data_IF_044263688909
#
_entry.id   IF_044263688909
#
_cell.length_a   1.000
_cell.length_b   1.000
_cell.length_c   1.000
_cell.angle_alpha   90.00
_cell.angle_beta   90.00
_cell.angle_gamma   90.00
#
_symmetry.space_group_name_H-M   'P 1'
#
loop_
_entity.id
_entity.type
_entity.pdbx_description
1 polymer ?
#
# COMPACT_ATOMS: atom_id res chain seq x y z
N UNK A 1 -21.39 11.51 12.08
CA UNK A 1 -20.68 10.04 11.03
C UNK A 1 -20.19 9.06 11.83
N UNK A 2 -21.06 7.89 11.38
CA UNK A 2 -20.59 7.03 12.15
C UNK A 2 -19.80 6.14 11.32
N UNK A 3 -18.15 6.32 11.78
CA UNK A 3 -16.93 5.43 11.25
C UNK A 3 -16.54 4.24 12.50
N UNK A 4 -16.21 3.48 11.91
CA UNK A 4 -15.70 2.08 12.61
C UNK A 4 -14.46 2.24 12.18
N UNK A 5 -13.00 1.23 12.85
CA UNK A 5 -11.81 1.28 12.74
C UNK A 5 -11.48 0.17 13.80
N UNK A 6 -11.03 -0.90 12.93
CA UNK A 6 -11.22 -2.28 13.92
C UNK A 6 -10.33 -3.10 13.38
N UNK A 7 -9.47 -3.98 14.17
CA UNK A 7 -8.49 -4.90 13.72
C UNK A 7 -9.72 -6.23 14.00
N UNK A 8 -9.27 -7.15 12.72
CA UNK A 8 -9.86 -8.01 12.56
C UNK A 8 -9.18 -9.21 12.14
N UNK A 9 -9.25 -10.38 12.20
CA UNK A 9 -8.43 -12.17 12.38
C UNK A 9 -9.17 -12.66 10.73
N UNK A 10 -10.12 -12.76 10.27
CA UNK A 10 -10.93 -13.34 9.45
C UNK A 10 -10.93 -12.29 8.10
N UNK A 11 -10.60 -12.94 6.79
CA UNK A 11 -10.00 -14.29 6.57
C UNK A 11 -8.86 -13.98 6.62
N UNK A 12 -8.38 -13.26 6.91
CA UNK A 12 -6.32 -12.81 7.84
C UNK A 12 -6.54 -11.64 8.37
N UNK A 13 -5.67 -11.49 8.70
CA UNK A 13 -5.49 -10.26 10.15
C UNK A 13 -5.21 -9.14 8.81
N UNK A 14 -6.12 -8.25 8.69
CA UNK A 14 -6.42 -6.82 8.53
C UNK A 14 -6.98 -5.66 9.87
N UNK A 15 -6.76 -4.63 9.22
CA UNK A 15 -7.97 -3.44 9.79
C UNK A 15 -9.08 -3.14 8.56
N UNK A 16 -10.03 -3.48 8.71
CA UNK A 16 -11.18 -2.44 8.31
C UNK A 16 -11.18 -1.01 9.46
N UNK A 17 -11.41 -0.26 8.01
CA UNK A 17 -12.08 1.06 8.14
C UNK A 17 -13.48 1.45 7.32
N UNK A 18 -14.29 0.94 8.02
CA UNK A 18 -16.47 1.48 7.25
C UNK A 18 -16.20 2.94 7.64
N UNK A 19 -17.25 3.72 6.80
CA UNK A 19 -17.47 4.48 6.93
C UNK A 19 -19.57 4.31 6.48
N UNK A 20 -20.29 4.15 7.36
CA UNK A 20 -21.66 4.44 7.15
C UNK A 20 -22.66 4.99 6.58
N UNK A 21 -21.81 6.45 6.58
CA UNK A 21 -23.19 7.60 5.34
C UNK A 21 -22.88 7.44 4.54
N UNK A 22 -21.61 7.02 3.91
CA UNK A 22 -21.06 6.45 2.62
C UNK A 22 -20.88 4.78 2.39
N UNK A 23 -21.97 3.89 2.87
CA UNK A 23 -21.47 2.50 2.55
C UNK A 23 -20.80 1.84 1.95
N UNK A 24 -19.06 2.14 2.82
CA UNK A 24 -18.25 1.65 2.07
C UNK A 24 -17.27 1.73 3.32
N UNK A 25 -16.41 0.58 2.91
CA UNK A 25 -15.22 -0.01 3.40
C UNK A 25 -14.30 -0.56 2.83
N UNK A 26 -12.76 -0.29 3.55
CA UNK A 26 -12.08 -0.60 3.32
C UNK A 26 -11.20 -1.59 3.89
N UNK A 27 -10.45 -2.75 3.21
CA UNK A 27 -9.30 -3.39 4.26
C UNK A 27 -7.77 -3.29 3.90
N UNK A 28 -7.52 -3.17 5.03
CA UNK A 28 -5.46 -3.20 4.59
C UNK A 28 -5.07 -4.10 5.68
N UNK A 29 -3.92 -4.63 5.23
CA UNK A 29 -2.72 -5.27 5.62
C UNK A 29 -1.46 -4.60 5.94
N UNK A 30 -1.75 -4.01 7.52
CA UNK A 30 -0.30 -3.56 7.10
C UNK A 30 1.11 -3.94 7.29
N UNK A 31 1.20 -5.13 7.64
CA UNK A 31 2.02 -5.90 7.62
C UNK A 31 2.52 -6.47 6.40
N UNK A 32 2.25 -6.71 5.47
CA UNK A 32 2.15 -6.48 4.25
C UNK A 32 2.41 -5.79 2.98
N UNK A 33 3.20 -4.54 3.29
CA UNK A 33 2.91 -3.22 2.89
C UNK A 33 2.12 -2.14 2.62
N UNK A 34 1.29 -1.75 3.59
CA UNK A 34 0.25 -1.38 3.84
C UNK A 34 -1.00 -1.79 2.59
N UNK A 35 -1.02 -2.82 2.26
CA UNK A 35 -1.42 -3.32 1.22
C UNK A 35 -3.06 -2.83 1.23
N UNK A 36 -3.98 -2.32 0.59
CA UNK A 36 -5.84 -2.27 0.10
C UNK A 36 -5.72 -3.67 -0.16
N UNK A 37 -6.64 -4.22 0.28
CA UNK A 37 -7.23 -5.36 -0.45
C UNK A 37 -8.38 -5.72 -0.73
N UNK A 38 -9.50 -4.82 -0.11
CA UNK A 38 -10.33 -4.86 -0.36
C UNK A 38 -11.06 -3.01 -0.07
N UNK A 39 -11.73 -2.87 -1.38
CA UNK A 39 -13.09 -1.68 -1.35
C UNK A 39 -14.00 -1.72 -1.63
N UNK A 40 -15.08 -1.81 -0.63
CA UNK A 40 -16.53 -1.81 -1.10
C UNK A 40 -17.29 -0.83 -1.08
N UNK A 41 -18.15 -0.37 -2.27
CA UNK A 41 -18.86 0.79 -2.30
C UNK A 41 -20.45 0.93 -2.68
N UNK A 42 -21.58 1.11 -2.32
CA UNK A 42 -22.75 1.11 -2.48
C UNK A 42 -22.84 -0.30 -2.87
N UNK A 43 -22.58 -1.78 -1.54
CA UNK A 43 -22.48 -2.78 -1.48
C UNK A 43 -21.49 -3.82 -2.67
N UNK A 44 -20.91 -3.34 -3.41
CA UNK A 44 -20.06 -3.57 -4.30
C UNK A 44 -18.55 -3.45 -4.06
N UNK A 45 -18.35 -5.13 -4.26
CA UNK A 45 -16.47 -5.29 -4.23
C UNK A 45 -15.94 -4.46 -5.69
N UNK A 46 -15.20 -3.16 -5.42
CA UNK A 46 -14.70 -2.58 -6.84
C UNK A 46 -13.23 -3.10 -6.97
N UNK A 47 -12.70 -3.79 -5.60
CA UNK A 47 -11.37 -3.79 -6.29
C UNK A 47 -10.97 -5.76 -6.52
N UNK A 48 -10.40 -6.17 -7.58
CA UNK A 48 -9.96 -7.75 -8.09
C UNK A 48 -8.46 -7.16 -6.56
N UNK A 49 -9.34 -9.44 -5.86
CA UNK A 49 -8.19 -9.37 -4.53
C UNK A 49 -8.17 -10.90 -4.69
N UNK A 50 -6.62 -11.64 -4.90
CA UNK A 50 -6.57 -13.37 -5.19
C UNK A 50 -6.13 -13.66 -3.64
N UNK A 51 -7.07 -14.24 -3.17
CA UNK A 51 -6.82 -14.36 -1.85
C UNK A 51 -6.51 -15.98 -1.44
N UNK A 52 -6.28 -16.63 -2.27
CA UNK A 52 -5.97 -17.79 -2.26
C UNK A 52 -3.91 -17.65 -2.42
N UNK A 53 -3.67 -16.97 -3.25
CA UNK A 53 -2.21 -16.54 -3.30
C UNK A 53 -1.70 -15.61 -2.20
N UNK A 54 -2.61 -14.82 -1.88
CA UNK A 54 -1.90 -13.90 -0.79
C UNK A 54 -1.82 -14.84 0.49
N UNK A 55 -2.62 -16.02 0.57
CA UNK A 55 -2.67 -16.66 1.46
C UNK A 55 -1.16 -17.42 2.18
N UNK A 56 -0.71 -17.75 0.54
CA UNK A 56 0.74 -18.32 0.46
C UNK A 56 1.37 -17.43 -0.01
N UNK A 57 2.78 -17.76 1.32
CA UNK A 57 3.66 -16.74 1.48
C UNK A 57 4.73 -16.89 0.28
N UNK A 58 5.00 -17.69 -0.06
CA UNK A 58 5.74 -18.02 -1.35
C UNK A 58 5.41 -17.61 -2.49
N UNK A 59 4.05 -16.99 -2.95
CA UNK A 59 3.19 -16.55 -4.04
C UNK A 59 3.75 -14.60 -4.07
N UNK A 60 3.56 -14.44 -4.57
CA UNK A 60 3.60 -12.99 -5.42
C UNK A 60 2.13 -12.43 -5.35
N UNK A 61 1.47 -11.18 -4.47
CA UNK A 61 0.24 -10.98 -4.30
C UNK A 61 -0.55 -10.38 -5.49
N UNK A 62 -1.49 -10.53 -5.62
CA UNK A 62 -2.00 -10.46 -6.90
C UNK A 62 -3.39 -9.77 -6.60
N UNK A 63 -3.62 -8.51 -7.11
CA UNK A 63 -4.91 -7.89 -6.87
C UNK A 63 -4.58 -6.96 -5.56
N UNK A 64 -5.88 -6.06 -5.26
CA UNK A 64 -5.37 -5.10 -4.46
C UNK A 64 -5.02 -3.48 -4.87
N UNK A 65 -4.55 -2.68 -4.07
CA UNK A 65 -3.57 -1.57 -3.85
C UNK A 65 -2.44 -1.63 -3.62
N UNK A 66 -1.01 -2.17 -4.04
CA UNK A 66 0.21 -2.19 -3.66
C UNK A 66 0.69 -0.88 -3.90
N UNK A 67 2.04 -0.39 -2.86
CA UNK A 67 2.40 0.47 -2.75
C UNK A 67 4.05 0.37 -3.86
N UNK A 68 4.79 0.63 -4.79
CA UNK A 68 5.87 0.06 -5.33
C UNK A 68 6.63 1.47 -5.07
N UNK A 69 7.52 1.08 -4.51
CA UNK A 69 8.30 1.94 -4.05
C UNK A 69 10.05 1.10 -3.69
N UNK A 70 11.29 1.82 -4.08
CA UNK A 70 11.33 2.98 -4.27
C UNK A 70 11.28 2.84 -5.89
N UNK A 71 11.54 1.65 -6.46
CA UNK A 71 11.24 1.73 -8.08
C UNK A 71 10.13 1.23 -8.49
N UNK A 72 9.51 1.11 -9.77
CA UNK A 72 8.59 0.76 -10.49
C UNK A 72 9.15 0.09 -11.54
N UNK A 73 8.90 -1.47 -11.67
CA UNK A 73 9.45 -2.54 -12.51
C UNK A 73 10.79 -3.06 -12.28
N UNK A 74 11.53 -3.64 -13.02
CA UNK A 74 12.74 -4.22 -12.65
C UNK A 74 13.99 -3.08 -13.21
N UNK A 75 15.09 -3.54 -12.41
CA UNK A 75 16.16 -2.91 -13.05
C UNK A 75 17.36 -3.80 -13.58
N UNK A 76 17.38 -3.43 -14.75
CA UNK A 76 18.01 -4.50 -15.76
C UNK A 76 19.53 -4.81 -15.24
N UNK A 77 20.52 -3.98 -14.53
CA UNK A 77 21.37 -4.41 -13.87
C UNK A 77 21.00 -3.53 -12.12
N UNK A 78 22.27 -3.98 -11.57
CA UNK A 78 22.79 -3.21 -9.86
C UNK A 78 22.77 -1.54 -10.41
N UNK A 79 22.19 -0.79 -9.49
CA UNK A 79 22.95 0.74 -9.54
C UNK A 79 23.64 0.96 -8.68
N UNK A 80 23.91 2.19 -9.37
CA UNK A 80 25.27 2.67 -8.24
C UNK A 80 24.83 3.48 -7.36
N UNK A 81 25.76 3.95 -6.01
CA UNK A 81 25.42 5.19 -5.42
C UNK A 81 26.97 5.57 -4.77
N UNK A 82 27.49 6.46 -5.25
CA UNK A 82 28.93 6.99 -4.94
C UNK A 82 29.97 5.98 -5.07
N UNK A 83 30.19 5.08 -6.43
CA UNK A 83 30.61 3.88 -6.21
C UNK A 83 30.69 2.64 -5.68
N UNK A 84 29.33 2.59 -4.75
CA UNK A 84 29.11 1.53 -4.21
C UNK A 84 27.90 0.55 -5.00
N UNK A 85 27.84 -0.51 -5.42
CA UNK A 85 26.34 -1.10 -6.03
C UNK A 85 25.38 -1.38 -5.02
N UNK A 86 24.24 -1.39 -5.41
CA UNK A 86 23.03 -1.68 -4.30
C UNK A 86 22.29 -2.92 -5.37
N UNK A 87 21.45 -3.64 -4.56
CA UNK A 87 20.51 -4.36 -5.58
C UNK A 87 19.20 -4.49 -5.27
N UNK A 88 17.81 -4.10 -5.82
CA UNK A 88 16.56 -3.70 -5.56
C UNK A 88 15.77 -4.71 -6.59
N UNK A 89 15.07 -5.63 -5.58
CA UNK A 89 14.26 -6.40 -6.48
C UNK A 89 13.24 -5.45 -6.98
N UNK A 90 12.46 -6.18 -8.19
CA UNK A 90 11.40 -5.96 -9.00
C UNK A 90 10.58 -5.22 -8.00
N UNK A 91 10.13 -3.81 -8.42
CA UNK A 91 9.22 -3.11 -8.01
C UNK A 91 9.46 -2.73 -6.43
N UNK A 92 10.66 -2.56 -6.38
CA UNK A 92 11.61 -2.48 -5.00
C UNK A 92 10.95 -3.05 -3.19
N UNK A 93 10.73 -2.53 -2.48
CA UNK A 93 10.95 -3.13 -0.93
C UNK A 93 9.15 -2.84 -0.30
N UNK A 94 8.90 -1.49 -0.70
CA UNK A 94 7.40 -0.90 0.24
C UNK A 94 6.55 -1.96 0.31
N UNK A 95 5.80 -2.56 -0.72
CA UNK A 95 5.09 -4.06 -0.48
C UNK A 95 5.57 -5.10 0.55
N UNK A 96 6.40 -5.47 0.73
CA UNK A 96 7.11 -6.57 1.29
C UNK A 96 7.59 -6.20 2.69
N UNK A 97 7.39 -4.55 2.94
CA UNK A 97 7.24 -4.38 4.65
C UNK A 97 6.22 -4.01 5.41
N UNK A 98 6.44 -4.00 6.80
CA UNK A 98 5.57 -3.78 7.59
C UNK A 98 5.46 -1.90 7.64
N UNK A 99 4.08 -1.74 7.76
CA UNK A 99 3.47 -0.25 7.58
C UNK A 99 3.05 -0.24 9.40
N UNK A 100 3.25 1.10 10.29
CA UNK A 100 2.53 1.59 10.98
C UNK A 100 1.27 1.92 10.28
N UNK A 101 -0.17 1.56 11.21
CA UNK A 101 -1.68 2.62 11.09
C UNK A 101 -1.56 3.36 11.34
N UNK A 102 -2.47 3.98 11.59
CA UNK A 102 -3.60 5.10 12.64
C UNK A 102 -4.72 5.36 11.70
N UNK A 103 -5.35 5.93 12.54
CA UNK A 103 -6.35 7.05 12.43
C UNK A 103 -6.09 8.30 11.73
N UNK A 104 -6.61 9.40 10.66
CA UNK A 104 -6.43 10.07 10.36
C UNK A 104 -7.31 11.30 11.63
N UNK A 105 -6.45 12.49 12.02
CA UNK A 105 -6.98 12.87 13.40
C UNK A 105 -8.36 13.53 13.21
N UNK A 106 -9.29 13.72 12.00
CA UNK A 106 -10.03 14.26 12.04
C UNK A 106 -11.56 12.75 11.80
N UNK A 107 -11.02 11.60 11.48
CA UNK A 107 -11.45 10.28 11.47
C UNK A 107 -11.64 10.22 9.32
N UNK A 108 -11.30 10.86 9.11
CA UNK A 108 -11.64 11.29 7.80
C UNK A 108 -11.38 10.06 6.53
N UNK A 109 -10.36 8.84 7.32
CA UNK A 109 -9.56 7.98 6.58
C UNK A 109 -8.69 7.60 7.69
N UNK A 110 -7.61 6.90 7.18
CA UNK A 110 -6.69 6.32 7.83
C UNK A 110 -4.99 6.61 6.99
N UNK A 111 -3.85 6.46 7.98
CA UNK A 111 -2.63 6.72 7.86
C UNK A 111 -2.00 5.63 7.66
N UNK A 112 -0.75 5.60 6.95
CA UNK A 112 -0.28 4.39 7.00
C UNK A 112 1.46 4.94 6.90
N UNK A 113 2.47 4.63 7.61
CA UNK A 113 4.07 5.14 7.68
C UNK A 113 4.70 4.43 7.39
N UNK A 114 5.33 4.70 6.38
CA UNK A 114 6.94 3.31 6.55
C UNK A 114 7.63 4.28 6.63
N UNK A 115 8.68 4.00 7.47
CA UNK A 115 10.15 4.61 7.77
C UNK A 115 10.95 3.85 7.11
N UNK A 116 12.59 4.16 7.03
CA UNK A 116 13.40 3.07 6.81
C UNK A 116 14.29 2.69 7.55
N UNK A 117 14.82 1.59 7.54
CA UNK A 117 14.96 0.24 8.20
C UNK A 117 16.23 -0.12 7.88
N UNK A 118 17.44 -0.75 8.79
CA UNK A 118 18.91 -1.38 8.14
C UNK A 118 18.50 -1.83 6.54
N UNK A 119 17.58 -2.81 6.67
CA UNK A 119 17.12 -3.38 5.56
C UNK A 119 16.90 -2.82 4.63
N UNK A 120 16.06 -1.71 4.30
CA UNK A 120 16.08 -0.97 3.62
C UNK A 120 17.05 -0.38 2.93
N UNK A 121 17.78 0.22 3.80
CA UNK A 121 18.79 1.16 3.03
C UNK A 121 20.09 -0.02 2.80
N UNK A 122 20.27 -0.90 3.28
CA UNK A 122 21.34 -1.84 2.54
C UNK A 122 20.82 -1.59 0.52
N UNK A 123 20.02 -1.79 0.60
CA UNK A 123 19.54 -1.73 -0.66
C UNK A 123 19.10 -0.47 -1.41
N UNK A 124 18.86 0.44 -0.30
CA UNK A 124 18.48 2.08 -0.94
C UNK A 124 18.89 2.86 0.36
N UNK A 125 19.89 3.27 0.27
CA UNK A 125 20.90 4.36 1.27
C UNK A 125 20.54 5.69 1.60
N UNK A 126 19.65 5.48 1.54
CA UNK A 126 18.67 7.03 1.71
C UNK A 126 17.79 6.90 3.15
N UNK A 127 17.52 7.73 3.84
CA UNK A 127 16.96 8.11 4.98
C UNK A 127 15.59 8.95 4.44
N UNK A 128 14.26 7.99 4.24
CA UNK A 128 13.02 8.58 4.33
C UNK A 128 12.22 8.38 5.01
N UNK A 129 10.92 8.91 4.58
CA UNK A 129 9.46 8.55 5.37
C UNK A 129 8.45 8.59 3.86
N UNK A 130 7.80 7.07 3.74
CA UNK A 130 6.48 7.48 2.91
C UNK A 130 5.32 7.75 3.89
N UNK A 131 4.43 8.09 3.90
CA UNK A 131 3.02 8.34 4.35
C UNK A 131 2.13 8.33 3.52
N UNK A 132 1.07 7.28 3.45
CA UNK A 132 0.02 7.22 2.90
C UNK A 132 -1.52 7.21 3.34
N UNK A 133 -2.30 8.19 2.87
CA UNK A 133 -3.50 8.48 3.78
C UNK A 133 -4.21 7.88 2.35
N UNK A 134 -5.62 7.18 3.07
CA UNK A 134 -6.38 6.50 2.44
C UNK A 134 -7.66 7.21 3.44
N UNK A 135 -8.27 7.55 2.59
CA UNK A 135 -9.76 8.03 2.33
C UNK A 135 -11.15 7.64 1.81
N UNK A 136 -12.00 7.32 2.56
CA UNK A 136 -13.17 7.35 1.81
C UNK A 136 -14.18 8.46 1.49
N UNK A 137 -14.69 8.97 0.32
CA UNK A 137 -15.43 10.00 -0.18
C UNK A 137 -16.98 9.23 -0.30
N UNK A 138 -17.26 9.74 -0.61
CA UNK A 138 -18.93 9.60 -0.88
C UNK A 138 -19.24 8.59 -2.28
N UNK A 139 -18.50 8.56 -3.10
CA UNK A 139 -17.94 7.47 -3.72
C UNK A 139 -16.75 7.37 -4.41
N UNK A 140 -16.18 7.49 -3.86
CA UNK A 140 -14.42 7.39 -4.32
C UNK A 140 -13.29 6.90 -3.52
N UNK A 141 -12.33 6.36 -3.25
CA UNK A 141 -11.44 5.80 -2.80
C UNK A 141 -10.35 7.05 -3.00
N UNK A 142 -9.85 8.12 -1.86
CA UNK A 142 -8.69 9.01 -2.19
C UNK A 142 -7.35 8.14 -1.10
N UNK A 143 -6.69 8.02 -2.54
CA UNK A 143 -5.08 7.97 -1.83
C UNK A 143 -4.29 9.00 -2.45
N UNK A 144 -3.42 9.57 -1.06
CA UNK A 144 -2.62 10.27 -1.02
C UNK A 144 -1.30 9.64 -0.36
N UNK A 145 -0.28 9.85 -1.56
CA UNK A 145 1.12 9.25 -0.77
C UNK A 145 2.12 10.68 -0.50
N UNK A 146 3.06 10.60 0.49
CA UNK A 146 4.16 11.69 0.52
C UNK A 146 5.27 11.21 0.94
N UNK A 147 6.30 11.44 0.24
CA UNK A 147 7.71 10.67 0.07
C UNK A 147 8.18 12.01 1.29
N UNK A 148 8.74 11.89 2.23
CA UNK A 148 10.04 12.62 2.81
C UNK A 148 11.27 12.07 2.79
N UNK A 149 11.86 13.25 1.67
CA UNK A 149 13.62 12.64 1.59
C UNK A 149 14.62 13.11 2.88
N UNK A 150 14.52 12.58 3.83
CA UNK A 150 15.54 12.71 5.33
C UNK A 150 17.33 12.80 4.72
N UNK A 151 17.82 12.74 4.09
CA UNK A 151 19.24 12.22 3.11
C UNK A 151 19.54 13.41 3.12
N UNK A 152 20.75 13.85 3.34
CA UNK A 152 21.84 15.04 3.00
C UNK A 152 21.69 15.41 1.36
N UNK A 153 21.24 14.66 0.62
CA UNK A 153 21.68 13.80 -1.02
C UNK A 153 20.36 14.06 -1.55
N UNK A 154 20.30 14.21 -2.90
CA UNK A 154 19.27 13.74 -3.68
C UNK A 154 19.05 12.35 -3.65
N UNK A 155 17.16 12.03 -3.68
CA UNK A 155 17.09 10.43 -3.65
C UNK A 155 16.41 9.87 -4.90
N UNK A 156 17.13 9.70 -5.73
CA UNK A 156 16.51 9.07 -7.02
C UNK A 156 15.25 8.14 -6.67
N UNK A 157 14.16 8.32 -6.88
CA UNK A 157 13.14 7.20 -6.91
C UNK A 157 11.70 7.71 -7.88
N UNK A 158 11.30 6.45 -7.76
CA UNK A 158 9.94 6.28 -8.63
C UNK A 158 8.59 5.48 -7.52
N UNK A 159 7.74 6.16 -7.53
CA UNK A 159 6.78 5.79 -6.76
C UNK A 159 5.26 5.38 -8.06
N UNK A 160 5.23 4.19 -7.59
CA UNK A 160 3.69 3.95 -8.53
C UNK A 160 2.46 3.02 -7.09
N UNK A 161 1.35 3.46 -7.69
CA UNK A 161 0.45 2.35 -7.12
C UNK A 161 -0.18 1.85 -8.28
N UNK A 162 -0.36 -0.02 -8.27
CA UNK A 162 -0.98 -0.20 -9.66
C UNK A 162 -1.98 -1.05 -8.91
N UNK A 163 -3.56 -0.13 -9.48
CA UNK A 163 -4.73 -0.97 -8.91
C UNK A 163 -5.58 -1.67 -10.23
N UNK A 164 -5.92 -3.31 -9.62
CA UNK A 164 -6.88 -3.43 -10.20
C UNK A 164 -7.83 -3.80 -10.16
N UNK A 165 -9.19 -3.33 -11.27
CA UNK A 165 -10.77 -3.15 -10.76
C UNK A 165 -11.30 -4.26 -10.73
N UNK A 166 -12.30 -4.75 -10.35
CA UNK A 166 -13.30 -5.68 -11.09
C UNK A 166 -13.77 -5.11 -11.81
N UNK A 167 -14.29 -5.71 -13.27
CA UNK A 167 -14.79 -5.51 -14.23
C UNK A 167 -16.28 -6.37 -14.06
N UNK A 168 -17.44 -5.96 -14.12
CA UNK A 168 -19.04 -7.18 -14.14
C UNK A 168 -18.88 -6.52 -16.06
N UNK A 169 -18.86 -7.70 -16.89
CA UNK A 169 -19.75 -7.46 -17.84
C UNK A 169 -21.14 -7.72 -17.87
N UNK A 170 -21.50 -6.93 -18.57
CA UNK A 170 -23.13 -7.06 -18.38
C UNK A 170 -22.73 -7.75 -19.81
N UNK A 171 -23.98 -8.98 -20.13
CA UNK A 171 -23.95 -9.70 -21.00
C UNK A 171 -24.92 -9.00 -21.42
N UNK A 172 -25.79 -8.28 -22.97
CA UNK A 172 -26.65 -8.43 -23.29
C UNK A 172 -27.43 -9.52 -23.65
#
# INVERSE_FOLDING_TARGET
MSVSFTKKKNPYPHWEYENTEFDSLIRIVPERGGLVTEWRSEGKDLLYFDLERFLDKDKSIRGGIPILFPICGDLSEDYSIAGKKYLLKQHGFARDLPWSISLIKDKSGIRLKLIETDYSRSQFPFFFTLIMDVQLKEKSLQISVKIYNQSKILCPLALACIHIFKFQICKK
#
